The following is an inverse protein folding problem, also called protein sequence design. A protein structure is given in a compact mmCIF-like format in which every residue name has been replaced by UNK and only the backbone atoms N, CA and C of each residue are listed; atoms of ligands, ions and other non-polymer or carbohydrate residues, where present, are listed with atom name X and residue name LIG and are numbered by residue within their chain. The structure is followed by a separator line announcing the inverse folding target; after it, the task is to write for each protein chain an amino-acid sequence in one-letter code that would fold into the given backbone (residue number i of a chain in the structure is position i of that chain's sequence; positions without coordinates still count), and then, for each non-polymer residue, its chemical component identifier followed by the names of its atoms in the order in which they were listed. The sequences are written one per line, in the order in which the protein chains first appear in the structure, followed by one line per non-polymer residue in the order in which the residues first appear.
data_IF_533462308987
#
_entry.id   IF_533462308987
#
_cell.length_a   1.000
_cell.length_b   1.000
_cell.length_c   1.000
_cell.angle_alpha   90.00
_cell.angle_beta   90.00
_cell.angle_gamma   90.00
#
_symmetry.space_group_name_H-M   'P 1'
#
loop_
_entity.id
_entity.type
_entity.pdbx_description
1 polymer ?
#
# COMPACT_ATOMS: atom_id res chain seq x y z
N UNK A 1 1.96 -2.89 -17.77
CA UNK A 1 0.85 -3.85 -17.62
C UNK A 1 1.13 -5.47 -17.71
N UNK A 2 0.97 -6.07 -19.76
CA UNK A 2 0.87 -6.95 -19.39
C UNK A 2 1.90 -7.92 -19.01
N UNK A 3 3.44 -7.31 -19.52
CA UNK A 3 4.21 -7.71 -18.60
C UNK A 3 4.49 -8.29 -17.38
N UNK A 4 4.07 -7.53 -16.36
CA UNK A 4 3.53 -7.78 -15.06
C UNK A 4 2.74 -9.46 -15.03
N UNK A 5 1.40 -8.90 -15.49
CA UNK A 5 0.02 -9.69 -15.79
C UNK A 5 0.97 -11.09 -16.12
N UNK A 6 1.71 -11.26 -17.13
CA UNK A 6 2.35 -12.92 -17.51
C UNK A 6 3.42 -13.07 -16.44
N UNK A 7 4.16 -12.20 -15.63
CA UNK A 7 4.46 -12.65 -14.81
C UNK A 7 3.53 -13.40 -13.67
N UNK A 8 2.82 -12.88 -13.13
CA UNK A 8 1.63 -13.19 -11.97
C UNK A 8 1.17 -14.60 -12.68
N UNK A 9 0.83 -14.39 -14.18
CA UNK A 9 -0.02 -16.67 -14.42
C UNK A 9 1.13 -16.95 -13.80
N UNK A 10 2.35 -17.07 -14.42
CA UNK A 10 3.69 -17.79 -13.72
C UNK A 10 3.66 -17.80 -12.58
N UNK A 11 3.78 -16.92 -11.44
CA UNK A 11 3.62 -17.34 -9.93
C UNK A 11 2.86 -15.43 -9.57
N UNK A 12 1.55 -16.35 -9.77
CA UNK A 12 0.38 -15.29 -8.88
C UNK A 12 0.43 -14.59 -7.74
N UNK A 13 0.98 -15.79 -6.46
CA UNK A 13 1.18 -15.58 -5.25
C UNK A 13 2.67 -14.66 -4.53
N UNK A 14 3.57 -14.16 -5.66
CA UNK A 14 4.78 -13.45 -5.55
C UNK A 14 4.10 -11.87 -5.60
N UNK A 15 4.07 -11.60 -4.25
CA UNK A 15 3.91 -10.36 -3.33
C UNK A 15 4.49 -9.05 -4.09
N UNK A 16 5.73 -9.52 -4.55
CA UNK A 16 6.54 -8.24 -5.07
C UNK A 16 5.46 -7.60 -6.49
N UNK A 17 5.30 -8.69 -7.16
CA UNK A 17 4.93 -8.83 -8.93
C UNK A 17 3.36 -7.81 -8.42
N UNK A 18 2.95 -8.78 -7.29
CA UNK A 18 1.09 -8.12 -6.88
C UNK A 18 1.42 -6.47 -6.30
N UNK A 19 2.33 -6.30 -5.91
CA UNK A 19 2.56 -5.42 -5.39
C UNK A 19 2.75 -4.35 -6.88
N UNK A 20 3.78 -4.33 -7.56
CA UNK A 20 3.96 -3.53 -8.95
C UNK A 20 2.56 -3.62 -9.68
N UNK A 21 2.17 -4.64 -9.69
CA UNK A 21 0.97 -4.73 -10.48
C UNK A 21 -0.45 -3.18 -9.95
N UNK A 22 -0.45 -3.42 -8.85
CA UNK A 22 -1.51 -2.40 -7.72
C UNK A 22 -0.61 -1.39 -7.84
N UNK A 23 0.42 -0.68 -8.23
CA UNK A 23 1.17 0.49 -8.52
C UNK A 23 0.79 0.38 -9.41
N UNK A 24 0.85 0.10 -10.56
CA UNK A 24 0.73 0.39 -12.02
C UNK A 24 -1.17 0.65 -12.21
N UNK A 25 -2.35 0.40 -11.48
CA UNK A 25 -3.02 0.27 -11.76
C UNK A 25 -3.36 1.40 -11.19
N UNK A 26 -2.70 2.06 -9.88
CA UNK A 26 -2.92 3.57 -9.50
C UNK A 26 -2.27 4.53 -10.69
N UNK A 27 -1.16 4.26 -10.78
CA UNK A 27 -0.79 5.41 -11.68
C UNK A 27 -1.28 5.57 -12.86
N UNK A 28 -2.25 4.17 -13.48
CA UNK A 28 -3.10 4.64 -14.99
C UNK A 28 -4.25 4.98 -14.49
N UNK A 29 -5.20 5.29 -12.99
CA UNK A 29 -6.14 5.66 -12.87
C UNK A 29 -6.71 4.88 -12.55
N UNK A 30 -6.54 3.67 -12.29
CA UNK A 30 -7.85 2.70 -11.62
C UNK A 30 -7.39 2.95 -10.58
N UNK A 31 -8.10 3.23 -9.78
CA UNK A 31 -8.00 3.52 -8.45
C UNK A 31 -8.15 2.06 -7.34
N UNK A 32 -9.82 2.37 -7.41
CA UNK A 32 -10.73 1.05 -7.01
C UNK A 32 -9.48 -0.36 -6.58
N UNK A 33 -9.59 -0.99 -8.33
CA UNK A 33 -8.82 -1.84 -8.41
C UNK A 33 -6.70 -2.10 -7.84
N UNK A 34 -6.29 -0.76 -7.66
CA UNK A 34 -5.21 -0.45 -7.22
C UNK A 34 -5.59 -0.55 -5.56
N UNK A 35 -6.57 -0.15 -4.96
CA UNK A 35 -6.63 0.03 -3.89
C UNK A 35 -7.03 -1.87 -3.39
N UNK A 36 -7.63 -2.19 -4.20
CA UNK A 36 -8.36 -3.55 -3.94
C UNK A 36 -6.59 -4.62 -3.61
N UNK A 37 -6.11 -4.12 -4.69
CA UNK A 37 -4.89 -5.42 -4.72
C UNK A 37 -3.68 -5.13 -3.82
N UNK A 38 -3.55 -3.95 -3.29
CA UNK A 38 -2.79 -3.25 -2.42
C UNK A 38 -3.71 -4.00 -0.58
N UNK A 39 -5.03 -3.86 -0.64
CA UNK A 39 -5.71 -4.65 0.65
C UNK A 39 -5.46 -6.15 0.92
N UNK A 40 -5.59 -6.69 -0.59
CA UNK A 40 -5.40 -7.96 -0.66
C UNK A 40 -3.79 -8.26 -0.16
N UNK A 41 -2.70 -7.97 -0.46
CA UNK A 41 -1.27 -7.89 0.00
C UNK A 41 -1.48 -8.07 1.38
N UNK A 42 -2.36 -7.18 1.76
CA UNK A 42 -2.63 -6.72 3.34
C UNK A 42 -2.94 -7.79 4.14
N UNK A 43 -3.91 -8.39 3.56
CA UNK A 43 -4.79 -9.32 4.39
C UNK A 43 -3.95 -10.75 4.17
N UNK A 44 -3.11 -10.73 3.18
CA UNK A 44 -2.66 -11.83 2.99
C UNK A 44 -1.37 -11.93 4.27
N UNK A 45 -0.39 -10.72 3.94
CA UNK A 45 0.57 -10.74 4.91
C UNK A 45 0.51 -9.55 5.13
N UNK A 46 -0.06 -9.30 6.95
CA UNK A 46 0.08 -7.92 7.21
C UNK A 46 0.79 -7.08 7.85
N UNK A 47 1.88 -7.95 8.62
CA UNK A 47 2.87 -7.79 9.15
C UNK A 47 4.32 -7.61 8.45
N UNK A 48 4.06 -7.64 6.89
CA UNK A 48 5.49 -7.94 6.15
C UNK A 48 4.99 -6.58 4.84
N UNK A 49 3.89 -6.70 4.53
CA UNK A 49 3.28 -5.65 3.86
C UNK A 49 3.21 -4.06 3.91
N UNK A 50 4.32 -3.57 4.28
CA UNK A 50 4.72 -2.14 5.29
C UNK A 50 4.15 -1.34 3.89
N UNK A 51 4.92 -1.74 2.36
CA UNK A 51 4.73 -0.69 1.66
C UNK A 51 3.59 -0.46 1.43
N UNK A 52 2.68 -1.66 1.58
CA UNK A 52 1.32 -1.38 0.65
C UNK A 52 0.55 -0.96 1.49
N UNK A 53 0.51 -0.47 2.75
CA UNK A 53 -0.27 0.33 3.99
C UNK A 53 0.30 1.62 3.02
N UNK A 54 1.69 2.12 3.54
CA UNK A 54 1.99 3.01 2.94
C UNK A 54 1.35 4.07 1.53
N UNK A 55 1.44 2.78 1.03
CA UNK A 55 0.54 3.32 -0.59
C UNK A 55 -0.66 3.41 -0.41
N UNK A 56 -1.34 2.76 0.09
CA UNK A 56 -3.20 2.06 0.21
C UNK A 56 -3.20 3.63 0.85
N UNK A 57 -2.76 4.49 2.12
CA UNK A 57 -2.56 5.35 2.49
C UNK A 57 -2.77 7.12 1.79
N UNK A 58 -1.72 6.38 1.21
CA UNK A 58 -1.10 8.11 0.36
C UNK A 58 -2.48 7.99 -0.69
N UNK A 59 -2.67 6.46 -1.43
CA UNK A 59 -4.04 6.94 -2.39
C UNK A 59 -5.23 6.93 -1.66
N UNK A 60 -5.42 7.21 -0.50
CA UNK A 60 -6.78 7.98 0.02
C UNK A 60 -6.43 9.28 0.40
N UNK A 61 -5.37 9.78 0.90
CA UNK A 61 -4.89 11.06 0.99
C UNK A 61 -4.87 12.19 -0.50
N UNK A 62 -4.33 11.64 -1.49
CA UNK A 62 -4.28 11.91 -2.94
C UNK A 62 -5.83 12.08 -2.92
N UNK A 63 -7.00 11.57 -2.57
CA UNK A 63 -8.62 11.59 -3.00
C UNK A 63 -9.20 12.65 -1.63
N UNK A 64 -8.65 13.02 -0.72
CA UNK A 64 -9.20 14.09 0.39
C UNK A 64 -9.78 12.89 1.48
N UNK A 65 -9.99 11.65 0.97
CA UNK A 65 -10.50 10.89 2.10
C UNK A 65 -9.43 10.62 3.16
N UNK A 66 -9.56 11.45 3.78
CA UNK A 66 -8.51 11.71 4.92
C UNK A 66 -8.77 10.86 6.38
N UNK A 67 -10.01 10.65 6.64
CA UNK A 67 -10.31 9.60 7.68
C UNK A 67 -9.97 7.91 7.09
N UNK A 68 -9.99 7.81 6.08
CA UNK A 68 -9.71 6.63 5.76
C UNK A 68 -8.12 6.40 5.49
N UNK A 69 -7.41 7.66 4.79
CA UNK A 69 -5.98 7.23 5.05
C UNK A 69 -5.57 7.58 6.43
N UNK A 70 -6.02 8.23 7.43
CA UNK A 70 -5.08 8.40 8.61
C UNK A 70 -5.16 6.57 9.31
N UNK A 71 -6.40 6.33 9.22
CA UNK A 71 -6.84 4.76 9.55
C UNK A 71 -5.69 4.10 9.58
N UNK A 72 -5.87 3.82 7.85
CA UNK A 72 -4.69 2.82 6.93
C UNK A 72 -2.88 3.38 7.64
N UNK A 73 -2.43 4.71 7.66
CA UNK A 73 -1.65 5.30 7.83
C UNK A 73 -1.17 4.57 9.45
N UNK A 74 -2.08 4.90 10.09
CA UNK A 74 -1.68 4.83 11.55
C UNK A 74 -1.57 2.93 11.95
N UNK A 75 -2.12 2.20 10.84
CA UNK A 75 -2.25 0.83 11.33
C UNK A 75 -0.68 0.36 10.55
N UNK A 76 -0.10 1.12 9.61
CA UNK A 76 0.80 0.84 9.09
C UNK A 76 1.99 1.30 9.81
N UNK A 77 1.97 2.39 10.25
CA UNK A 77 2.80 2.89 11.08
C UNK A 77 3.04 1.96 12.51
N UNK A 78 1.74 1.41 13.09
CA UNK A 78 2.26 0.41 14.17
C UNK A 78 3.07 -0.92 13.67
N UNK A 79 3.00 -1.43 12.17
CA UNK A 79 3.69 -2.50 11.72
C UNK A 79 4.84 -2.07 11.46
N UNK A 80 5.17 -0.66 11.33
CA UNK A 80 6.51 -0.65 10.66
C UNK A 80 7.71 -0.54 12.24
N UNK A 81 6.84 -0.20 13.02
CA UNK A 81 7.44 0.19 14.53
C UNK A 81 8.03 -1.43 14.86
N UNK A 82 6.72 -2.19 14.54
CA UNK A 82 6.66 -3.28 15.50
C UNK A 82 7.83 -4.12 14.36
N UNK A 83 8.07 -3.98 13.23
CA UNK A 83 9.32 -4.60 12.31
C UNK A 83 10.39 -3.51 12.68
N UNK A 84 10.45 -2.75 13.17
CA UNK A 84 12.17 -2.42 13.25
C UNK A 84 12.23 -1.05 11.61
N UNK A 85 11.03 -0.97 11.26
CA UNK A 85 11.73 -0.21 10.11
C UNK A 85 10.96 1.22 10.57
N UNK A 86 11.81 1.88 10.68
CA UNK A 86 11.76 3.38 11.07
C UNK A 86 12.05 4.50 10.70
N UNK A 87 12.59 4.41 8.81
CA UNK A 87 12.40 4.95 7.78
C UNK A 87 10.79 4.63 7.09
N UNK A 88 10.32 3.90 7.00
CA UNK A 88 9.10 3.85 6.85
C UNK A 88 7.87 4.24 8.02
N UNK A 89 7.86 4.13 9.08
CA UNK A 89 7.35 4.92 10.24
C UNK A 89 7.89 6.32 10.20
N UNK A 90 8.29 6.63 9.86
CA UNK A 90 8.88 8.15 9.53
C UNK A 90 7.96 9.08 8.71
N UNK A 91 7.94 8.09 7.45
CA UNK A 91 7.49 8.63 6.16
C UNK A 91 6.01 8.43 6.81
N UNK A 92 5.34 7.52 7.44
CA UNK A 92 4.11 7.58 7.46
C UNK A 92 3.48 8.71 8.70
N UNK A 93 4.58 8.55 9.56
CA UNK A 93 4.01 10.09 10.91
C UNK A 93 3.94 10.70 10.15
N UNK A 94 4.88 11.56 8.94
CA UNK A 94 5.04 12.59 8.41
C UNK A 94 3.67 12.91 7.78
N UNK A 95 3.11 11.82 6.82
CA UNK A 95 1.52 12.20 6.29
C UNK A 95 0.77 11.77 7.15
N UNK A 96 0.90 11.62 8.28
CA UNK A 96 -0.60 11.49 9.07
C UNK A 96 -0.28 13.40 9.37
N UNK A 97 0.43 13.81 10.20
CA UNK A 97 0.99 15.05 10.28
C UNK A 97 -0.05 15.89 9.47
N UNK A 98 0.56 15.50 7.88
CA UNK A 98 0.30 16.30 7.02
C UNK A 98 -0.99 16.64 7.03
N UNK A 99 -2.11 15.52 7.03
CA UNK A 99 -3.48 15.40 7.19
C UNK A 99 -4.42 16.10 8.34
N UNK A 100 -3.87 16.28 9.40
CA UNK A 100 -4.49 16.60 10.51
C UNK A 100 -3.86 18.23 10.33
#
# INVERSE_FOLDING_TARGET
MEQIEALLVEDPDDAFLRYGLAMQCLRDGDIDEGRQRLRSLIEDDPDRQIAAYQQLGQSYADTDEVDAATAILRAGLAKAQAAGDWHAAAEMGQLIDSLG
#
